data_IF_743308718433
#
_entry.id   IF_743308718433
#
_cell.length_a   1.000
_cell.length_b   1.000
_cell.length_c   1.000
_cell.angle_alpha   90.00
_cell.angle_beta   90.00
_cell.angle_gamma   90.00
#
_symmetry.space_group_name_H-M   'P 1'
#
loop_
_entity.id
_entity.type
_entity.pdbx_description
1 polymer ?
#
# COMPACT_ATOMS: atom_id res chain seq x y z
N UNK A 1 15.92 6.09 -17.24
CA UNK A 1 14.98 7.35 -17.31
C UNK A 1 14.09 7.26 -16.28
N UNK A 2 13.89 8.22 -15.54
CA UNK A 2 12.79 8.79 -14.54
C UNK A 2 11.37 8.32 -15.36
N UNK A 3 10.37 7.72 -14.96
CA UNK A 3 8.71 7.71 -15.81
C UNK A 3 8.34 9.23 -15.63
N UNK A 4 8.46 9.98 -16.25
CA UNK A 4 7.34 10.88 -16.49
C UNK A 4 6.21 11.23 -15.17
N UNK A 5 5.51 10.36 -15.05
CA UNK A 5 4.38 10.09 -14.36
C UNK A 5 5.09 9.84 -12.85
N UNK A 6 6.10 9.91 -12.37
CA UNK A 6 6.92 9.93 -11.13
C UNK A 6 6.78 11.29 -10.51
N UNK A 7 6.83 11.99 -11.36
CA UNK A 7 6.96 13.41 -11.06
C UNK A 7 6.10 14.14 -10.47
N UNK A 8 4.66 13.57 -10.93
CA UNK A 8 3.50 13.81 -11.18
C UNK A 8 2.53 14.34 -9.78
N UNK A 9 1.60 14.90 -8.93
CA UNK A 9 1.17 14.67 -7.75
C UNK A 9 0.97 13.50 -7.99
N UNK A 10 0.30 12.78 -6.29
CA UNK A 10 -0.21 11.77 -6.39
C UNK A 10 -0.91 12.31 -4.35
N UNK A 11 -2.36 11.47 -4.21
CA UNK A 11 -2.57 11.66 -3.56
C UNK A 11 -2.67 10.06 -2.23
N UNK A 12 -1.78 9.93 -1.31
CA UNK A 12 -2.10 9.07 -0.58
C UNK A 12 -3.27 8.71 0.40
N UNK A 13 -4.01 7.51 0.14
CA UNK A 13 -4.93 6.98 1.19
C UNK A 13 -4.77 6.04 1.75
N UNK A 14 -4.76 6.03 3.70
CA UNK A 14 -4.55 5.10 4.44
C UNK A 14 -5.55 4.55 4.99
N UNK A 15 -6.14 3.44 4.86
CA UNK A 15 -7.02 2.45 5.33
C UNK A 15 -6.27 1.79 6.84
N UNK A 16 -7.00 1.88 7.83
CA UNK A 16 -6.40 0.68 8.92
C UNK A 16 -7.44 -0.47 8.75
N UNK A 17 -7.14 -1.63 9.04
CA UNK A 17 -7.37 -3.17 8.73
C UNK A 17 -8.73 -3.39 9.57
N UNK A 18 -9.18 -2.54 10.58
CA UNK A 18 -10.51 -2.42 11.52
C UNK A 18 -11.40 -2.44 10.69
N UNK A 19 -12.47 -3.39 11.06
CA UNK A 19 -13.92 -2.69 10.01
C UNK A 19 -14.80 -1.89 10.21
N UNK A 20 -14.43 -1.02 11.12
CA UNK A 20 -15.39 -0.67 11.57
C UNK A 20 -15.43 1.28 11.81
N UNK A 21 -14.80 1.64 10.62
CA UNK A 21 -15.16 2.95 10.29
C UNK A 21 -15.29 2.99 8.64
N UNK A 22 -16.47 3.81 7.36
CA UNK A 22 -16.13 4.26 6.47
C UNK A 22 -15.41 5.40 5.94
N UNK A 23 -14.53 4.88 5.31
CA UNK A 23 -13.37 5.30 4.65
C UNK A 23 -11.90 5.58 4.99
N UNK A 24 -10.50 6.25 4.20
CA UNK A 24 -9.74 6.20 4.48
C UNK A 24 -9.44 6.81 6.21
N UNK A 25 -8.65 6.33 7.09
CA UNK A 25 -8.49 7.65 8.27
C UNK A 25 -7.25 8.26 7.73
N UNK A 26 -6.59 8.44 7.33
CA UNK A 26 -5.85 10.19 6.61
C UNK A 26 -5.65 9.63 5.03
N UNK A 27 -6.10 10.87 4.27
CA UNK A 27 -5.56 11.18 3.22
C UNK A 27 -4.88 11.96 3.07
N UNK A 28 -3.71 12.02 2.06
CA UNK A 28 -2.29 13.44 2.58
C UNK A 28 -2.01 13.42 0.58
N UNK A 29 -2.32 14.79 0.29
CA UNK A 29 -1.79 15.00 -1.10
C UNK A 29 -0.12 15.08 -1.26
N UNK A 30 0.68 14.74 -2.40
CA UNK A 30 2.12 14.67 -2.17
C UNK A 30 2.53 15.65 -3.80
N UNK A 31 3.27 16.39 -3.66
CA UNK A 31 3.89 17.33 -5.02
C UNK A 31 4.30 15.76 -5.87
N UNK A 32 4.20 14.73 -5.51
CA UNK A 32 5.06 13.61 -6.57
C UNK A 32 4.62 12.53 -6.33
N UNK A 33 4.42 11.75 -6.91
CA UNK A 33 3.79 10.10 -6.76
C UNK A 33 5.09 9.14 -6.28
N UNK A 34 6.37 9.55 -6.70
CA UNK A 34 7.90 9.19 -5.54
C UNK A 34 7.64 9.59 -4.54
N UNK A 35 7.45 10.95 -3.84
CA UNK A 35 6.92 11.25 -2.46
C UNK A 35 5.65 9.95 -1.77
N UNK A 36 5.04 10.38 -2.95
CA UNK A 36 3.62 9.12 -1.83
C UNK A 36 3.88 7.89 -2.17
N UNK A 37 4.74 7.17 -2.93
CA UNK A 37 5.34 5.62 -2.61
C UNK A 37 6.32 5.60 -1.75
N UNK A 38 7.28 6.54 -1.41
CA UNK A 38 8.13 6.60 -0.02
C UNK A 38 6.99 6.62 1.27
N UNK A 39 6.09 7.29 1.45
CA UNK A 39 5.50 7.67 2.37
C UNK A 39 4.37 6.27 2.42
N UNK A 40 4.38 5.55 1.59
CA UNK A 40 3.21 4.42 1.63
C UNK A 40 4.14 3.16 2.09
N UNK A 41 5.56 3.53 1.59
CA UNK A 41 6.36 2.26 2.13
C UNK A 41 7.18 2.00 3.34
N UNK A 42 6.74 3.49 3.60
CA UNK A 42 6.97 3.76 5.70
C UNK A 42 5.76 3.03 6.30
N UNK A 43 4.96 3.19 5.46
CA UNK A 43 3.99 2.08 6.37
C UNK A 43 3.40 1.27 6.44
N UNK A 44 3.95 0.45 5.26
CA UNK A 44 3.90 -0.78 4.92
C UNK A 44 4.64 -1.84 6.14
N UNK A 45 5.41 -1.57 7.17
CA UNK A 45 5.62 -1.63 8.30
C UNK A 45 4.60 -2.19 8.79
N UNK A 46 3.08 -1.38 9.25
CA UNK A 46 2.19 -1.32 9.79
C UNK A 46 1.46 -2.55 9.28
N UNK A 47 1.21 -3.99 9.68
CA UNK A 47 0.39 -5.18 8.60
C UNK A 47 -1.17 -4.56 8.98
N UNK A 48 -1.44 -3.20 9.56
CA UNK A 48 -2.68 -3.11 9.81
C UNK A 48 -3.30 -2.06 8.68
N UNK A 49 -1.68 -1.17 8.16
CA UNK A 49 -2.05 -0.20 7.45
C UNK A 49 -2.55 -0.71 5.91
N UNK A 50 -3.28 -0.59 5.30
CA UNK A 50 -3.85 -0.54 3.80
C UNK A 50 -3.35 0.98 3.03
N UNK A 51 -2.16 1.31 1.99
CA UNK A 51 -2.17 2.17 1.66
C UNK A 51 -2.36 2.48 0.09
N UNK A 52 -3.20 3.55 -0.07
CA UNK A 52 -3.74 3.53 -1.74
C UNK A 52 -3.59 4.45 -2.08
N UNK A 53 -2.66 4.92 -3.62
CA UNK A 53 -2.51 6.13 -4.63
C UNK A 53 -3.49 6.07 -5.31
N UNK A 54 -3.80 7.19 -5.35
CA UNK A 54 -4.25 7.78 -6.25
C UNK A 54 -3.29 8.60 -7.51
N UNK A 55 -3.06 8.78 -8.48
CA UNK A 55 -1.94 9.58 -9.27
C UNK A 55 -2.72 11.10 -9.76
N UNK A 56 -2.25 11.52 -10.15
CA UNK A 56 -2.74 12.77 -11.15
C UNK A 56 -3.86 12.86 -12.40
N UNK A 57 -3.47 11.38 -13.10
CA UNK A 57 -4.01 10.99 -14.31
C UNK A 57 -5.51 9.99 -13.70
N UNK A 58 -5.43 9.97 -12.36
CA UNK A 58 -6.76 9.18 -11.11
C UNK A 58 -6.66 7.24 -11.59
N UNK A 59 -5.24 7.19 -11.91
CA UNK A 59 -4.62 5.18 -11.46
C UNK A 59 -5.21 5.77 -9.91
N UNK A 60 -5.84 4.52 -9.89
CA UNK A 60 -5.36 3.97 -8.58
C UNK A 60 -4.66 2.85 -8.23
N UNK A 61 -3.58 3.30 -7.60
CA UNK A 61 -2.44 2.31 -7.19
C UNK A 61 -2.78 1.16 -5.87
N UNK A 62 -2.76 -0.15 -5.65
CA UNK A 62 -3.29 -0.62 -4.79
C UNK A 62 -2.07 -1.10 -3.72
N UNK A 63 -2.37 -1.28 -2.82
CA UNK A 63 -1.16 -1.99 -1.46
C UNK A 63 -0.12 -2.92 -2.21
N UNK A 64 -0.76 -3.93 -3.08
CA UNK A 64 -0.11 -4.94 -3.53
C UNK A 64 0.81 -4.21 -5.15
N UNK A 65 0.56 -3.41 -5.49
CA UNK A 65 1.60 -2.69 -6.50
C UNK A 65 2.31 -1.86 -5.98
N UNK A 66 1.88 -1.43 -4.47
CA UNK A 66 3.11 -0.15 -4.01
C UNK A 66 3.83 -1.18 -3.28
N UNK A 67 3.88 -2.43 -3.04
CA UNK A 67 5.02 -3.44 -2.49
C UNK A 67 5.57 -4.00 -3.49
N UNK A 68 5.25 -4.06 -4.63
CA UNK A 68 6.26 -4.25 -5.86
C UNK A 68 6.75 -3.46 -6.42
N UNK A 69 6.53 -2.07 -6.16
CA UNK A 69 7.29 -0.92 -6.45
C UNK A 69 8.25 0.01 -5.19
N UNK A 70 8.09 -1.04 -4.19
CA UNK A 70 8.92 -0.18 -3.37
C UNK A 70 10.44 -0.58 -3.11
N UNK A 71 11.61 -0.23 -2.95
CA UNK A 71 12.60 -0.40 -2.72
C UNK A 71 13.02 -1.94 -1.91
N UNK A 72 13.81 -2.88 -2.66
CA UNK A 72 13.40 -3.89 -2.22
C UNK A 72 14.24 -4.55 -1.00
N UNK A 73 14.38 -3.85 0.00
CA UNK A 73 14.50 -3.98 1.31
C UNK A 73 13.95 -4.76 1.96
N UNK A 74 12.72 -4.65 2.21
CA UNK A 74 11.56 -5.69 2.98
C UNK A 74 10.87 -6.65 2.14
N UNK A 75 11.68 -7.94 1.80
CA UNK A 75 10.88 -9.29 2.00
C UNK A 75 10.31 -9.19 3.01
N UNK A 76 8.76 -9.12 2.82
CA UNK A 76 7.61 -9.29 3.51
C UNK A 76 7.22 -11.14 4.00
N UNK A 77 7.50 -11.91 5.24
CA UNK A 77 7.67 -13.07 4.73
C UNK A 77 5.85 -13.35 4.70
N UNK A 78 5.65 -13.59 3.97
CA UNK A 78 3.88 -14.15 3.58
C UNK A 78 4.02 -15.23 5.18
N UNK A 79 2.98 -15.27 5.67
CA UNK A 79 2.90 -16.30 7.14
C UNK A 79 2.03 -17.07 6.60
N UNK A 80 1.92 -18.06 6.71
CA UNK A 80 1.63 -19.35 5.89
C UNK A 80 0.15 -19.58 6.44
N UNK A 81 -1.20 -19.68 6.09
CA UNK A 81 -2.09 -19.42 6.77
C UNK A 81 -1.85 -20.82 7.51
N UNK A 82 -2.43 -21.31 8.66
CA UNK A 82 -2.42 -22.65 9.41
C UNK A 82 -3.69 -23.64 8.64
N UNK A 83 -3.20 -24.62 7.73
CA UNK A 83 -3.60 -25.71 7.26
C UNK A 83 -4.86 -26.15 7.96
N UNK A 84 -5.73 -26.44 8.00
CA UNK A 84 -7.37 -26.76 8.38
C UNK A 84 -6.79 -28.44 8.77
N UNK A 85 -6.64 -28.80 10.07
CA UNK A 85 -6.39 -30.47 10.65
C UNK A 85 -7.74 -31.34 10.17
N UNK A 86 -7.60 -31.83 8.92
CA UNK A 86 -8.78 -33.01 8.32
C UNK A 86 -8.30 -34.27 9.51
N UNK A 87 -9.93 -34.02 10.32
CA UNK A 87 -10.02 -35.33 11.20
C UNK A 87 -9.91 -36.63 10.67
N UNK A 88 -9.00 -37.54 10.47
CA UNK A 88 -9.52 -38.75 9.92
C UNK A 88 -10.56 -39.72 11.09
N UNK A 89 -11.78 -39.69 10.30
CA UNK A 89 -12.82 -41.00 10.75
C UNK A 89 -12.78 -42.28 9.75
#
# INVERSE_FOLDING_TARGET
MAQPQMERPAELMVWRGAPAAPGPREVRRYPTLRAALAAATARAEDPESLPWIVTEDGDVLSPHWIDGHAPRTAARPVRPLPRPAVPLS
#
